data_IF_342513000745
#
_entry.id   IF_342513000745
#
_cell.length_a   1.000
_cell.length_b   1.000
_cell.length_c   1.000
_cell.angle_alpha   90.00
_cell.angle_beta   90.00
_cell.angle_gamma   90.00
#
_symmetry.space_group_name_H-M   'P 1'
#
loop_
_entity.id
_entity.type
_entity.pdbx_description
1 polymer ?
#
# COMPACT_ATOMS: atom_id res chain seq x y z
N UNK A 1 -18.33 13.32 6.46
CA UNK A 1 -17.12 14.43 6.83
C UNK A 1 -16.43 12.65 7.58
N UNK A 2 -15.12 12.50 7.00
CA UNK A 2 -14.44 11.15 7.42
C UNK A 2 -13.05 11.95 8.18
N UNK A 3 -13.04 10.77 9.40
CA UNK A 3 -11.61 10.91 10.19
C UNK A 3 -10.77 10.08 9.92
N UNK A 4 -9.92 10.49 9.31
CA UNK A 4 -8.55 9.28 8.81
C UNK A 4 -7.59 9.04 9.97
N UNK A 5 -7.13 8.24 10.92
CA UNK A 5 -5.93 7.99 11.44
C UNK A 5 -5.35 7.42 11.19
N UNK A 6 -3.68 7.93 10.70
CA UNK A 6 -2.82 7.24 9.76
C UNK A 6 -1.80 6.84 10.71
N UNK A 7 -1.37 5.83 11.31
CA UNK A 7 0.02 5.16 11.74
C UNK A 7 0.93 5.22 10.72
N UNK A 8 2.03 5.75 11.05
CA UNK A 8 3.79 5.34 10.11
C UNK A 8 4.82 5.36 10.52
N UNK A 9 5.83 4.60 9.60
CA UNK A 9 7.06 4.42 11.12
C UNK A 9 8.01 5.27 10.16
N UNK A 10 8.01 5.84 9.36
CA UNK A 10 8.88 6.43 8.37
C UNK A 10 8.67 7.24 7.72
N UNK A 11 9.93 8.27 7.78
CA UNK A 11 9.85 9.89 7.17
C UNK A 11 9.08 9.87 5.76
N UNK A 12 9.66 8.55 5.26
CA UNK A 12 9.60 8.25 3.54
C UNK A 12 7.98 8.36 3.49
N UNK A 13 7.30 6.64 4.37
CA UNK A 13 5.80 7.03 4.36
C UNK A 13 4.99 8.18 4.92
N UNK A 14 5.81 8.64 5.40
CA UNK A 14 4.89 10.24 5.89
C UNK A 14 4.85 11.01 4.38
N UNK A 15 5.60 11.37 3.62
CA UNK A 15 5.99 11.59 2.35
C UNK A 15 4.93 11.11 1.41
N UNK A 16 4.72 9.80 1.49
CA UNK A 16 4.00 9.38 0.24
C UNK A 16 2.34 9.56 0.77
N UNK A 17 2.17 9.80 2.39
CA UNK A 17 1.10 10.15 2.27
C UNK A 17 0.52 11.36 2.00
N UNK A 18 1.18 12.32 2.29
CA UNK A 18 1.23 13.55 2.07
C UNK A 18 1.12 14.07 0.47
N UNK A 19 1.84 12.98 -0.42
CA UNK A 19 1.71 13.21 -1.74
C UNK A 19 0.16 12.97 -2.13
N UNK A 20 0.03 11.82 -1.81
CA UNK A 20 -1.51 11.09 -2.28
C UNK A 20 -2.50 12.25 -1.51
N UNK A 21 -2.43 12.75 -0.33
CA UNK A 21 -3.60 14.10 -0.04
C UNK A 21 -3.28 15.35 -1.09
N UNK A 22 -2.23 15.44 -1.30
CA UNK A 22 -1.86 17.03 -2.56
C UNK A 22 -2.90 16.61 -3.32
N UNK A 23 -2.62 15.11 -3.77
CA UNK A 23 -3.30 15.07 -5.35
C UNK A 23 -4.70 15.08 -5.61
N UNK A 24 -5.16 14.83 -4.05
CA UNK A 24 -6.89 14.57 -3.81
C UNK A 24 -7.15 15.88 -3.24
N UNK A 25 -6.32 16.80 -3.07
CA UNK A 25 -7.04 18.02 -2.17
C UNK A 25 -7.94 18.83 -3.28
N UNK A 26 -7.63 18.47 -4.41
CA UNK A 26 -8.75 19.21 -5.48
C UNK A 26 -10.01 18.81 -5.64
N UNK A 27 -10.29 17.76 -5.19
CA UNK A 27 -11.53 16.78 -5.42
C UNK A 27 -12.37 16.49 -4.25
N UNK A 28 -11.40 16.67 -2.78
CA UNK A 28 -12.14 16.19 -1.78
C UNK A 28 -11.79 17.45 -0.81
N UNK A 29 -12.28 17.78 0.11
CA UNK A 29 -12.26 18.79 0.98
C UNK A 29 -11.21 18.22 1.86
N UNK A 30 -9.99 18.06 2.16
CA UNK A 30 -8.71 17.89 3.06
C UNK A 30 -8.88 18.79 4.10
N UNK A 31 -8.78 18.31 5.32
CA UNK A 31 -8.48 19.47 6.28
C UNK A 31 -7.44 19.24 7.27
N UNK A 32 -6.15 18.53 7.22
CA UNK A 32 -4.93 18.02 8.48
C UNK A 32 -5.53 19.33 9.94
N UNK A 33 -6.66 18.73 10.74
CA UNK A 33 -6.43 19.46 11.95
C UNK A 33 -5.33 19.72 13.02
N UNK A 34 -5.22 20.77 13.22
CA UNK A 34 -3.99 21.75 13.95
C UNK A 34 -4.81 21.34 15.58
N UNK A 35 -3.14 20.95 16.81
CA UNK A 35 -3.64 21.10 18.43
C UNK A 35 -4.02 19.41 18.12
N UNK A 36 -4.70 19.52 19.62
CA UNK A 36 -4.84 18.02 20.40
C UNK A 36 -6.24 17.35 20.00
N UNK A 37 -6.11 16.13 19.10
CA UNK A 37 -6.92 15.82 18.49
C UNK A 37 -7.46 14.52 19.41
N UNK A 38 -8.46 14.54 20.22
CA UNK A 38 -8.50 13.55 21.18
C UNK A 38 -9.96 12.32 20.94
N UNK A 39 -10.05 11.38 21.32
CA UNK A 39 -10.48 10.37 20.45
C UNK A 39 -11.53 9.69 21.87
N UNK A 40 -12.60 10.43 22.58
CA UNK A 40 -13.09 9.82 23.75
C UNK A 40 -14.33 8.62 23.53
N UNK A 41 -13.69 7.67 24.55
CA UNK A 41 -15.10 6.70 24.22
C UNK A 41 -15.93 6.22 25.71
N UNK A 42 -17.02 6.92 25.82
CA UNK A 42 -17.67 6.43 27.05
C UNK A 42 -19.38 7.06 26.42
N UNK A 43 -19.96 6.89 27.97
CA UNK A 43 -21.57 7.18 28.03
C UNK A 43 -21.61 8.45 27.81
N UNK A 44 -22.59 8.95 27.12
CA UNK A 44 -22.87 10.29 26.64
C UNK A 44 -22.58 11.45 27.51
N UNK A 45 -23.52 11.01 28.88
CA UNK A 45 -23.79 12.17 30.05
C UNK A 45 -22.12 12.59 30.22
N UNK A 46 -21.07 11.57 30.22
CA UNK A 46 -19.67 11.58 30.34
C UNK A 46 -18.77 12.44 30.11
N UNK A 47 -19.18 12.13 28.12
CA UNK A 47 -18.41 12.70 27.69
C UNK A 47 -18.69 14.46 27.38
N UNK A 48 -20.26 14.53 27.96
CA UNK A 48 -20.59 15.89 27.64
C UNK A 48 -20.16 16.82 29.10
N UNK A 49 -20.23 16.26 30.12
CA UNK A 49 -19.71 16.72 31.54
C UNK A 49 -17.74 16.54 31.06
N UNK A 50 -16.96 16.48 30.43
CA UNK A 50 -15.92 16.48 30.34
C UNK A 50 -15.53 17.27 29.31
N UNK A 51 -16.49 17.35 28.04
CA UNK A 51 -16.16 18.60 27.18
C UNK A 51 -16.97 20.23 28.12
N UNK A 52 -17.31 20.02 28.77
CA UNK A 52 -17.53 21.49 29.83
C UNK A 52 -16.58 21.24 30.64
N UNK A 53 -15.71 20.64 31.46
CA UNK A 53 -14.73 20.66 32.17
C UNK A 53 -13.55 21.11 30.76
N UNK A 54 -13.17 20.49 29.42
CA UNK A 54 -12.02 21.54 28.76
C UNK A 54 -12.97 22.94 28.47
N UNK A 55 -13.84 22.80 28.09
CA UNK A 55 -13.97 24.46 27.61
C UNK A 55 -14.06 25.48 28.71
N UNK A 56 -14.27 24.80 30.47
CA UNK A 56 -13.91 25.98 31.39
C UNK A 56 -12.32 26.42 31.58
N UNK A 57 -11.53 25.74 30.81
CA UNK A 57 -10.45 25.56 30.98
C UNK A 57 -9.63 26.71 29.75
N UNK A 58 -10.31 26.87 29.22
CA UNK A 58 -10.13 27.27 27.55
C UNK A 58 -10.27 28.89 27.33
N UNK A 59 -9.75 29.95 26.73
CA UNK A 59 -10.18 31.13 26.32
C UNK A 59 -10.89 30.64 25.01
N UNK A 60 -11.89 31.69 24.82
CA UNK A 60 -12.54 31.36 23.61
C UNK A 60 -12.99 30.00 23.42
N UNK A 61 -13.11 28.86 24.07
CA UNK A 61 -14.00 28.03 23.71
C UNK A 61 -14.79 27.46 22.82
N UNK A 62 -15.68 28.44 22.30
CA UNK A 62 -16.81 28.27 21.31
C UNK A 62 -16.03 28.33 19.95
N UNK A 63 -14.52 29.06 19.85
CA UNK A 63 -13.89 29.06 18.97
C UNK A 63 -12.87 28.02 17.90
N UNK A 64 -12.24 26.91 19.70
CA UNK A 64 -11.55 26.55 19.52
C UNK A 64 -12.08 25.08 19.32
N UNK A 65 -13.12 24.37 19.95
CA UNK A 65 -13.71 23.21 20.33
C UNK A 65 -14.44 23.09 19.21
N UNK A 66 -14.06 21.82 18.54
CA UNK A 66 -15.22 21.39 17.47
C UNK A 66 -15.26 20.08 18.12
N UNK A 67 -16.31 19.81 18.36
CA UNK A 67 -16.81 17.83 18.77
C UNK A 67 -17.54 17.77 17.16
N UNK A 68 -17.38 16.26 17.40
CA UNK A 68 -18.30 15.53 16.35
C UNK A 68 -18.14 14.14 17.13
N UNK A 69 -19.40 13.56 16.90
CA UNK A 69 -20.28 12.26 17.16
C UNK A 69 -19.42 11.45 15.49
N UNK A 70 -18.59 10.58 16.10
CA UNK A 70 -17.96 9.72 14.97
C UNK A 70 -18.53 8.40 14.66
N UNK A 71 -18.77 7.85 13.46
CA UNK A 71 -19.08 6.16 13.58
C UNK A 71 -18.09 5.87 13.14
N UNK A 72 -17.95 4.26 13.59
CA UNK A 72 -16.63 4.06 13.26
C UNK A 72 -17.27 3.24 11.45
N UNK A 73 -16.62 3.77 10.31
CA UNK A 73 -16.75 3.10 8.86
C UNK A 73 -15.31 2.42 8.41
N UNK A 74 -15.80 1.23 7.97
CA UNK A 74 -14.97 0.11 7.46
C UNK A 74 -14.94 0.34 5.75
N UNK A 75 -14.22 1.07 5.49
CA UNK A 75 -14.44 0.73 3.57
C UNK A 75 -14.39 -0.71 3.09
N UNK A 76 -15.06 -1.45 2.47
CA UNK A 76 -14.37 -2.65 1.58
C UNK A 76 -13.30 -2.01 0.69
N UNK A 77 -12.10 -1.96 1.31
CA UNK A 77 -11.11 -1.19 0.24
C UNK A 77 -10.09 -2.57 0.29
N UNK A 78 -10.51 -3.66 -0.78
CA UNK A 78 -9.42 -4.79 -1.01
C UNK A 78 -8.44 -4.51 -1.53
N UNK A 79 -7.45 -5.62 -1.60
CA UNK A 79 -6.03 -5.58 -2.23
C UNK A 79 -6.52 -6.24 -3.66
N UNK A 80 -6.00 -5.62 -4.92
CA UNK A 80 -6.00 -6.31 -5.92
C UNK A 80 -4.63 -7.26 -5.95
N UNK A 81 -5.17 -8.77 -6.65
CA UNK A 81 -3.88 -9.31 -6.87
C UNK A 81 -3.74 -9.71 -8.34
N UNK A 82 -3.26 -9.97 -9.31
CA UNK A 82 -2.49 -10.31 -10.69
C UNK A 82 -2.12 -11.81 -10.38
N UNK A 83 -1.85 -12.79 -11.21
CA UNK A 83 -1.05 -13.76 -11.14
C UNK A 83 -0.96 -13.96 -12.72
N UNK A 84 0.84 -13.87 -12.32
CA UNK A 84 1.51 -13.95 -14.13
C UNK A 84 1.90 -15.54 -13.74
N UNK A 85 1.90 -16.40 -15.26
CA UNK A 85 2.34 -17.42 -15.00
C UNK A 85 3.30 -17.52 -16.33
N UNK A 86 4.38 -18.16 -16.31
CA UNK A 86 5.04 -18.35 -17.60
C UNK A 86 6.00 -19.74 -18.05
N UNK A 87 6.59 -20.57 -18.93
CA UNK A 87 6.54 -21.96 -19.16
C UNK A 87 7.53 -21.54 -20.01
N UNK A 88 9.29 -22.29 -19.93
CA UNK A 88 10.18 -22.03 -20.71
C UNK A 88 10.90 -23.06 -20.69
N UNK A 89 11.42 -23.44 -21.85
CA UNK A 89 12.48 -24.68 -21.76
C UNK A 89 14.00 -23.89 -21.74
N UNK A 90 14.10 -23.04 -21.03
CA UNK A 90 15.11 -22.40 -20.46
C UNK A 90 15.36 -23.17 -19.03
N UNK A 91 17.24 -23.70 -18.41
CA UNK A 91 16.86 -24.05 -17.28
C UNK A 91 17.08 -23.21 -16.33
N UNK A 92 16.53 -23.82 -14.66
CA UNK A 92 16.37 -22.92 -13.91
C UNK A 92 17.28 -22.02 -13.08
N UNK A 93 18.77 -22.25 -13.61
CA UNK A 93 19.44 -20.51 -13.11
C UNK A 93 19.82 -19.79 -14.38
N UNK A 94 19.71 -20.13 -15.50
CA UNK A 94 18.85 -18.99 -16.42
C UNK A 94 17.83 -18.36 -15.81
N UNK A 95 16.75 -18.73 -15.79
CA UNK A 95 16.05 -17.84 -15.33
C UNK A 95 15.84 -17.37 -14.57
N UNK A 96 16.75 -17.84 -13.31
CA UNK A 96 17.05 -17.46 -11.49
C UNK A 96 17.60 -15.95 -12.06
N UNK A 97 18.34 -15.94 -12.90
CA UNK A 97 19.48 -14.53 -13.22
C UNK A 97 18.67 -13.71 -13.94
N UNK A 98 17.76 -14.29 -14.68
CA UNK A 98 16.71 -13.00 -14.96
C UNK A 98 16.39 -12.38 -14.22
N UNK A 99 15.19 -13.39 -13.26
CA UNK A 99 14.62 -12.58 -12.50
C UNK A 99 14.67 -11.66 -11.56
N UNK A 100 17.02 -11.43 -11.17
CA UNK A 100 17.17 -10.79 -10.11
C UNK A 100 17.51 -9.73 -11.25
N UNK A 101 17.44 -9.98 -12.39
CA UNK A 101 18.04 -8.42 -13.20
C UNK A 101 16.73 -7.99 -13.43
N UNK A 102 15.38 -8.57 -13.37
CA UNK A 102 13.83 -7.90 -13.39
C UNK A 102 13.83 -7.04 -12.15
N UNK A 103 13.99 -7.62 -11.32
CA UNK A 103 14.04 -7.46 -9.72
C UNK A 103 14.87 -6.18 -9.68
N UNK A 104 16.18 -6.18 -10.28
CA UNK A 104 16.82 -4.73 -9.97
C UNK A 104 16.11 -3.30 -10.88
N UNK A 105 16.15 -4.27 -12.29
CA UNK A 105 15.38 -3.21 -13.59
C UNK A 105 13.77 -2.70 -12.44
N UNK A 106 13.21 -3.47 -11.62
CA UNK A 106 11.80 -2.32 -11.12
C UNK A 106 11.92 -1.68 -9.94
N UNK A 107 13.43 -1.80 -9.76
CA UNK A 107 13.97 -1.21 -8.07
C UNK A 107 13.36 -1.57 -6.90
N UNK A 108 13.02 -3.64 -6.84
CA UNK A 108 12.53 -4.27 -5.77
C UNK A 108 13.16 -4.56 -4.46
N UNK A 109 12.65 -4.22 -3.60
CA UNK A 109 13.55 -4.43 -2.33
C UNK A 109 13.31 -6.45 -1.90
N UNK A 110 14.32 -6.30 -1.87
CA UNK A 110 13.95 -8.30 -1.51
C UNK A 110 13.63 -7.79 -0.07
N UNK A 111 12.40 -9.07 0.69
CA UNK A 111 12.09 -8.71 2.20
C UNK A 111 12.58 -9.99 2.62
N UNK A 112 11.89 -11.24 2.05
CA UNK A 112 11.70 -12.25 2.46
C UNK A 112 12.08 -13.69 2.25
N UNK A 113 12.50 -14.99 1.96
CA UNK A 113 11.75 -16.26 1.37
C UNK A 113 10.74 -16.82 2.07
N UNK A 114 9.63 -16.83 0.96
CA UNK A 114 8.58 -17.79 1.61
C UNK A 114 8.78 -19.19 1.72
N UNK A 115 7.26 -19.81 1.74
CA UNK A 115 7.76 -21.24 2.15
C UNK A 115 7.69 -22.11 0.33
N UNK A 116 7.37 -20.86 -0.49
CA UNK A 116 7.27 -21.39 -1.70
C UNK A 116 8.11 -20.92 -2.69
N UNK A 117 8.63 -19.49 -2.28
CA UNK A 117 9.11 -18.78 -3.13
C UNK A 117 10.09 -17.48 -2.68
N UNK A 118 10.19 -16.32 -3.63
CA UNK A 118 11.33 -14.95 -2.68
C UNK A 118 9.74 -14.04 -2.92
N UNK A 119 10.23 -13.25 -2.01
CA UNK A 119 9.23 -11.54 -1.70
C UNK A 119 9.85 -10.51 -1.65
N UNK A 120 9.47 -9.88 -2.64
CA UNK A 120 10.37 -8.57 -2.71
C UNK A 120 8.82 -7.72 -2.65
N UNK A 121 9.30 -6.52 -2.44
CA UNK A 121 8.78 -5.20 -2.77
C UNK A 121 8.98 -4.28 -3.54
N UNK A 122 8.18 -3.26 -4.39
CA UNK A 122 7.87 -2.42 -5.11
C UNK A 122 7.27 -1.19 -4.67
N UNK A 123 7.96 -0.29 -4.98
CA UNK A 123 7.56 1.05 -4.74
C UNK A 123 7.91 1.67 -6.10
N UNK A 124 6.62 2.37 -6.31
CA UNK A 124 6.13 3.54 -7.58
C UNK A 124 5.50 4.74 -7.60
N UNK A 125 5.72 5.43 -8.38
CA UNK A 125 4.90 6.60 -8.48
C UNK A 125 3.07 6.07 -8.17
N UNK A 126 2.59 5.13 -8.42
CA UNK A 126 1.39 4.66 -8.50
C UNK A 126 1.16 3.85 -7.20
N UNK A 127 1.86 4.01 -6.44
CA UNK A 127 1.70 3.70 -4.85
C UNK A 127 2.69 2.16 -4.92
N UNK A 128 2.38 1.03 -3.53
CA UNK A 128 3.25 -0.47 -3.44
C UNK A 128 2.74 -1.34 -3.83
N UNK A 129 3.30 -2.30 -4.26
CA UNK A 129 2.97 -3.51 -4.85
C UNK A 129 3.83 -4.97 -3.75
N UNK A 130 3.42 -5.88 -3.86
CA UNK A 130 4.34 -6.77 -3.34
C UNK A 130 4.32 -8.45 -4.30
N UNK A 131 5.36 -8.88 -4.99
CA UNK A 131 5.71 -9.55 -5.07
C UNK A 131 6.10 -10.80 -4.92
N UNK A 132 5.32 -12.04 -4.97
CA UNK A 132 6.02 -12.98 -4.38
C UNK A 132 6.17 -14.14 -6.14
N UNK A 133 7.07 -14.61 -5.90
CA UNK A 133 7.85 -15.34 -7.01
C UNK A 133 8.53 -16.70 -6.82
N UNK A 134 7.29 -17.35 -7.62
CA UNK A 134 8.06 -18.91 -7.42
C UNK A 134 8.53 -19.72 -8.32
N UNK A 135 9.62 -19.95 -8.40
CA UNK A 135 10.32 -20.75 -9.78
C UNK A 135 10.46 -22.46 -9.42
N UNK A 136 9.80 -22.98 -10.48
CA UNK A 136 9.99 -24.54 -10.24
C UNK A 136 10.39 -25.11 -11.71
N UNK A 137 11.48 -25.97 -11.59
CA UNK A 137 12.13 -26.93 -12.12
C UNK A 137 11.13 -28.27 -12.66
N UNK A 138 10.75 -28.58 -14.00
CA UNK A 138 10.45 -29.05 -14.40
C UNK A 138 11.31 -30.51 -15.81
N UNK A 139 10.77 -31.33 -16.11
CA UNK A 139 11.97 -32.13 -17.00
C UNK A 139 11.98 -31.30 -17.93
N UNK A 140 10.83 -30.41 -18.55
CA UNK A 140 11.02 -30.32 -19.62
C UNK A 140 11.69 -28.15 -19.34
N UNK A 141 12.00 -28.06 -18.54
CA UNK A 141 12.46 -26.66 -18.33
C UNK A 141 11.72 -25.93 -16.80
N UNK A 142 11.23 -24.37 -17.39
CA UNK A 142 11.24 -24.22 -15.97
C UNK A 142 9.97 -23.42 -16.25
N UNK A 143 8.92 -23.33 -14.98
CA UNK A 143 7.86 -22.51 -14.57
C UNK A 143 8.09 -22.06 -13.45
N UNK A 144 7.59 -20.53 -14.18
CA UNK A 144 7.82 -18.85 -13.37
C UNK A 144 6.32 -18.65 -12.91
N UNK A 145 5.93 -18.30 -11.32
CA UNK A 145 4.79 -18.04 -11.10
C UNK A 145 5.16 -16.34 -10.59
N UNK A 146 4.04 -15.87 -10.50
CA UNK A 146 4.48 -14.21 -10.06
C UNK A 146 3.04 -13.50 -9.63
N UNK A 147 2.97 -13.21 -8.39
CA UNK A 147 1.79 -12.86 -8.01
C UNK A 147 2.46 -11.08 -7.49
N UNK A 148 1.53 -10.97 -8.04
CA UNK A 148 1.33 -9.22 -7.56
C UNK A 148 0.35 -8.88 -6.96
N UNK A 149 0.40 -8.08 -5.59
CA UNK A 149 -0.72 -7.69 -4.79
C UNK A 149 -0.17 -6.17 -4.44
N UNK A 150 -1.78 -5.42 -4.33
CA UNK A 150 -1.49 -4.32 -4.28
C UNK A 150 -2.67 -3.10 -4.13
N UNK A 151 -2.58 -2.20 -3.45
CA UNK A 151 -3.56 -1.33 -3.78
C UNK A 151 -4.08 -0.51 -5.19
N UNK A 152 -5.21 -0.31 -5.68
CA UNK A 152 -5.72 0.55 -6.71
C UNK A 152 -4.21 0.09 -8.01
N UNK A 153 -4.47 1.03 -9.03
CA UNK A 153 -3.70 0.83 -10.24
C UNK A 153 -2.34 -0.09 -9.87
N UNK A 154 -1.99 0.46 -8.84
CA UNK A 154 -0.42 -0.51 -8.64
C UNK A 154 0.35 -1.96 -9.37
N UNK A 155 -0.92 -2.63 -9.26
CA UNK A 155 -1.25 -3.84 -9.53
C UNK A 155 -0.57 -4.05 -10.81
N UNK A 156 -1.70 -3.78 -11.59
CA UNK A 156 -1.82 -3.64 -13.21
C UNK A 156 -0.46 -2.71 -13.64
N UNK A 157 0.06 -1.78 -13.00
CA UNK A 157 1.31 -0.73 -13.72
C UNK A 157 2.23 -1.56 -13.55
N UNK A 158 2.40 -2.59 -12.16
CA UNK A 158 3.92 -3.64 -12.31
C UNK A 158 3.99 -4.76 -13.26
N UNK A 159 2.11 -5.19 -12.79
CA UNK A 159 2.01 -6.65 -13.65
C UNK A 159 2.51 -6.00 -15.24
N UNK A 160 1.96 -5.28 -16.05
CA UNK A 160 2.32 -5.18 -17.20
C UNK A 160 4.06 -4.84 -17.92
N UNK A 161 4.47 -4.39 -16.70
CA UNK A 161 5.88 -4.12 -16.70
C UNK A 161 6.62 -5.31 -16.64
N UNK A 162 5.91 -6.35 -15.45
CA UNK A 162 6.47 -7.67 -15.68
C UNK A 162 6.52 -8.71 -16.96
N UNK A 163 5.55 -8.28 -17.38
CA UNK A 163 4.71 -9.17 -18.51
C UNK A 163 5.24 -8.98 -19.77
N UNK A 164 5.37 -7.68 -19.71
CA UNK A 164 6.53 -6.85 -21.20
C UNK A 164 8.02 -7.50 -20.92
N UNK A 165 8.26 -7.55 -19.99
CA UNK A 165 9.64 -8.10 -19.98
C UNK A 165 9.99 -9.06 -20.30
N UNK A 166 9.04 -10.02 -19.57
CA UNK A 166 8.77 -11.41 -19.48
C UNK A 166 8.93 -12.08 -20.85
N UNK A 167 7.63 -11.43 -21.42
CA UNK A 167 7.63 -11.92 -23.05
C UNK A 167 8.76 -11.43 -23.98
N UNK A 168 9.17 -10.75 -23.65
CA UNK A 168 11.03 -10.09 -24.67
C UNK A 168 11.95 -11.00 -24.05
N UNK A 169 11.96 -11.50 -23.06
CA UNK A 169 13.01 -12.54 -22.55
C UNK A 169 12.54 -14.20 -23.06
N UNK A 170 11.65 -14.16 -23.04
CA UNK A 170 11.09 -15.65 -23.95
C UNK A 170 10.71 -15.65 -25.44
N UNK A 171 11.77 -14.79 -25.89
CA UNK A 171 11.14 -14.54 -27.30
C UNK A 171 9.65 -14.39 -28.10
N UNK A 172 9.06 -13.54 -27.60
CA UNK A 172 8.12 -12.70 -28.14
C UNK A 172 8.00 -11.98 -29.10
N UNK A 173 8.30 -12.67 -30.05
CA UNK A 173 8.19 -11.51 -31.88
C UNK A 173 9.24 -12.55 -32.70
#
# INVERSE_FOLDING_TARGET
>A
MYLLILDYETDAERKRIDYAIERWQDELFIKKPKGAIIIVKGKKEKVDEFIEDLCARLERSEEKVEVYEIKEYRPEVEKNTRKLSYETRENVDFVKRFIDYLMTKLNASYEYGSKIGKVYKVYTKKGQATLEIVIQDKENGTVVKIAVEGYGDVVDFVSDKIDNEMKTFLGGG
#
